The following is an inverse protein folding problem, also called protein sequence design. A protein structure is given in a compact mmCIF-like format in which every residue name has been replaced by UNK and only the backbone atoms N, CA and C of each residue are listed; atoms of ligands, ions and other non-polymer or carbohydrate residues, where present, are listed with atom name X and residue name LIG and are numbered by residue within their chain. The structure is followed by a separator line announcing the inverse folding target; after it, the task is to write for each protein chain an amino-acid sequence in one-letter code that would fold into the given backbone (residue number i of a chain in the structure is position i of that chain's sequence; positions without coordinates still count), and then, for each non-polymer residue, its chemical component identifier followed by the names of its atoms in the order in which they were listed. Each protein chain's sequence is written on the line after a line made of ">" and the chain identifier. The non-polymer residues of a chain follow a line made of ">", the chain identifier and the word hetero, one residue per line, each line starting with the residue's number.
data_IF_679738034555
#
_entry.id   IF_679738034555
#
_cell.length_a   1.000
_cell.length_b   1.000
_cell.length_c   1.000
_cell.angle_alpha   90.00
_cell.angle_beta   90.00
_cell.angle_gamma   90.00
#
_symmetry.space_group_name_H-M   'P 1'
#
loop_
_entity.id
_entity.type
_entity.pdbx_description
1 polymer ?
#
# COMPACT_ATOMS: atom_id res chain seq x y z
N UNK A 1 -34.72 -5.60 -27.24
CA UNK A 1 -34.33 -6.49 -25.85
C UNK A 1 -33.58 -7.02 -26.31
N UNK A 2 -33.48 -8.42 -27.06
CA UNK A 2 -32.31 -9.77 -27.23
C UNK A 2 -31.08 -9.11 -27.31
N UNK A 3 -30.52 -8.31 -28.35
CA UNK A 3 -29.36 -8.11 -28.43
C UNK A 3 -28.69 -7.21 -26.75
N UNK A 4 -29.53 -6.95 -26.27
CA UNK A 4 -29.32 -6.09 -24.85
C UNK A 4 -29.63 -7.13 -23.90
N UNK A 5 -29.55 -8.50 -24.20
CA UNK A 5 -29.45 -9.27 -22.84
C UNK A 5 -28.51 -9.98 -23.30
N UNK A 6 -28.30 -10.46 -24.86
CA UNK A 6 -26.35 -10.28 -25.20
C UNK A 6 -25.22 -9.95 -24.97
N UNK A 7 -25.56 -8.50 -25.04
CA UNK A 7 -24.97 -7.88 -24.05
C UNK A 7 -24.13 -8.04 -22.81
N UNK A 8 -25.50 -8.03 -21.84
CA UNK A 8 -25.37 -8.40 -20.87
C UNK A 8 -24.89 -9.91 -19.85
N UNK A 9 -24.81 -10.99 -20.92
CA UNK A 9 -23.80 -11.71 -20.63
C UNK A 9 -22.52 -11.83 -21.12
N UNK A 10 -22.36 -10.75 -22.00
CA UNK A 10 -21.10 -10.45 -22.55
C UNK A 10 -19.96 -9.96 -21.71
N UNK A 11 -20.83 -8.85 -20.94
CA UNK A 11 -20.41 -8.03 -20.04
C UNK A 11 -20.02 -8.92 -18.59
N UNK A 12 -21.18 -9.85 -18.31
CA UNK A 12 -21.38 -10.77 -17.12
C UNK A 12 -19.88 -11.85 -17.18
N UNK A 13 -19.41 -12.01 -18.67
CA UNK A 13 -18.50 -12.89 -19.04
C UNK A 13 -17.26 -12.53 -18.50
N UNK A 14 -16.93 -11.34 -19.65
CA UNK A 14 -15.87 -9.85 -19.69
C UNK A 14 -15.71 -10.09 -17.97
N UNK A 15 -16.55 -9.18 -17.26
CA UNK A 15 -16.12 -9.11 -15.77
C UNK A 15 -15.76 -10.26 -14.68
N UNK A 16 -16.07 -11.27 -14.69
CA UNK A 16 -15.77 -12.79 -14.24
C UNK A 16 -14.19 -13.27 -14.86
N UNK A 17 -14.04 -12.82 -15.81
CA UNK A 17 -12.59 -13.39 -16.35
C UNK A 17 -11.52 -11.93 -15.72
N UNK A 18 -12.07 -10.72 -16.12
CA UNK A 18 -11.31 -9.44 -15.86
C UNK A 18 -11.23 -9.58 -13.77
N UNK A 19 -11.80 -10.06 -13.25
CA UNK A 19 -11.96 -9.78 -11.61
C UNK A 19 -10.99 -11.02 -11.10
N UNK A 20 -10.25 -10.79 -11.14
CA UNK A 20 -8.90 -11.96 -10.16
C UNK A 20 -8.55 -11.24 -9.14
N UNK A 21 -8.96 -11.44 -7.92
CA UNK A 21 -8.73 -11.17 -6.56
C UNK A 21 -8.02 -11.87 -5.81
N UNK A 22 -7.58 -11.55 -4.90
CA UNK A 22 -7.01 -12.44 -4.10
C UNK A 22 -5.40 -13.23 -4.55
N UNK A 23 -4.75 -12.79 -5.46
CA UNK A 23 -3.68 -13.71 -6.40
C UNK A 23 -2.49 -13.38 -4.97
N UNK A 24 -2.06 -14.35 -4.94
CA UNK A 24 -0.57 -14.57 -4.02
C UNK A 24 0.39 -13.77 -4.94
N UNK A 25 0.96 -13.14 -3.76
CA UNK A 25 2.33 -12.24 -4.25
C UNK A 25 3.62 -12.80 -4.24
N UNK A 26 3.93 -13.70 -5.79
CA UNK A 26 4.71 -14.70 -5.63
C UNK A 26 6.29 -14.03 -5.99
N UNK A 27 7.03 -14.53 -5.85
CA UNK A 27 8.51 -13.80 -6.20
C UNK A 27 9.25 -13.56 -7.19
N UNK A 28 8.13 -14.17 -8.14
CA UNK A 28 8.66 -13.39 -9.46
C UNK A 28 7.91 -12.40 -10.09
N UNK A 29 6.63 -12.23 -9.06
CA UNK A 29 6.08 -11.02 -9.11
C UNK A 29 6.82 -9.79 -8.20
N UNK A 30 7.56 -10.29 -7.16
CA UNK A 30 8.24 -9.07 -6.48
C UNK A 30 9.33 -8.80 -7.61
N UNK A 31 10.30 -10.00 -8.16
CA UNK A 31 11.17 -9.62 -9.17
C UNK A 31 10.52 -8.70 -10.03
N UNK A 32 9.18 -8.83 -10.65
CA UNK A 32 8.89 -7.95 -11.51
C UNK A 32 8.63 -6.76 -11.64
N UNK A 33 8.01 -6.34 -10.19
CA UNK A 33 7.75 -5.27 -9.44
C UNK A 33 8.94 -4.51 -9.43
N UNK A 34 10.35 -4.99 -8.66
CA UNK A 34 11.40 -3.70 -8.65
C UNK A 34 12.25 -3.56 -10.20
N UNK A 35 11.95 -4.47 -10.80
CA UNK A 35 12.27 -4.16 -11.79
C UNK A 35 11.82 -2.63 -12.68
N UNK A 36 10.44 -3.03 -12.27
CA UNK A 36 9.70 -1.88 -13.00
C UNK A 36 10.11 -0.37 -12.12
N UNK A 37 9.75 -1.01 -10.31
CA UNK A 37 10.59 0.53 -10.05
C UNK A 37 11.84 0.83 -10.66
N UNK A 38 12.69 -0.12 -10.85
CA UNK A 38 13.96 0.53 -11.26
C UNK A 38 13.83 1.53 -12.62
N UNK A 39 12.96 0.82 -13.61
CA UNK A 39 12.07 2.03 -14.74
C UNK A 39 11.81 3.13 -14.39
N UNK A 40 11.18 2.92 -13.23
CA UNK A 40 10.07 4.08 -12.91
C UNK A 40 11.22 5.27 -11.87
N UNK A 41 12.16 5.30 -11.73
CA UNK A 41 13.37 5.88 -11.49
C UNK A 41 14.32 5.94 -12.45
N UNK A 42 14.56 5.50 -13.49
CA UNK A 42 15.36 5.84 -14.89
C UNK A 42 15.83 7.24 -14.69
N UNK A 43 16.71 7.53 -16.03
CA UNK A 43 17.02 8.90 -15.70
C UNK A 43 16.26 9.29 -17.38
N UNK A 44 15.68 8.90 -17.83
CA UNK A 44 14.79 9.09 -19.02
C UNK A 44 13.20 9.15 -18.54
N UNK A 45 12.70 10.55 -18.54
CA UNK A 45 11.25 11.03 -18.02
C UNK A 45 10.03 9.92 -18.61
N UNK A 46 10.04 10.12 -20.73
CA UNK A 46 9.31 9.29 -20.92
C UNK A 46 9.28 8.05 -20.27
N UNK A 47 10.04 6.96 -20.34
CA UNK A 47 10.40 5.95 -19.71
C UNK A 47 10.00 5.39 -18.01
N UNK A 48 10.32 6.45 -17.50
CA UNK A 48 9.59 6.75 -15.93
C UNK A 48 8.17 7.03 -16.27
N UNK A 49 8.01 7.65 -16.91
CA UNK A 49 6.27 8.14 -16.96
C UNK A 49 5.58 6.88 -17.36
N UNK A 50 5.58 5.73 -18.32
CA UNK A 50 5.23 4.68 -18.41
C UNK A 50 5.53 3.68 -17.91
N UNK A 51 6.61 3.98 -16.80
CA UNK A 51 7.04 2.89 -15.87
C UNK A 51 6.08 2.96 -15.11
N UNK A 52 6.01 4.07 -14.31
CA UNK A 52 5.19 4.57 -13.62
C UNK A 52 3.67 4.03 -13.45
N UNK A 53 2.98 4.21 -14.45
CA UNK A 53 1.61 3.84 -14.81
C UNK A 53 1.71 2.40 -14.30
N UNK A 54 1.98 1.57 -15.17
CA UNK A 54 2.40 0.26 -14.85
C UNK A 54 2.78 -0.43 -13.66
N UNK A 55 3.90 0.22 -13.12
CA UNK A 55 3.86 0.43 -11.56
C UNK A 55 2.64 -0.01 -10.59
N UNK A 56 1.91 1.41 -10.74
CA UNK A 56 0.83 1.76 -9.70
C UNK A 56 0.00 0.54 -10.33
N UNK A 57 -0.83 0.01 -11.79
CA UNK A 57 -1.56 -0.52 -12.09
C UNK A 57 -1.42 -2.32 -11.25
N UNK A 58 0.48 -2.58 -11.11
CA UNK A 58 0.98 -3.49 -10.73
C UNK A 58 0.83 -3.95 -8.63
N UNK A 59 0.77 -2.57 -8.60
CA UNK A 59 1.00 -2.71 -6.95
C UNK A 59 -1.02 -2.50 -6.25
N UNK A 60 -1.77 -2.00 -6.97
CA UNK A 60 -3.01 -2.41 -7.04
C UNK A 60 -3.80 -4.03 -7.48
N UNK A 61 -2.87 -4.90 -7.69
CA UNK A 61 -3.46 -5.86 -8.47
C UNK A 61 -2.42 -6.82 -7.32
N UNK A 62 -1.64 -6.88 -6.61
CA UNK A 62 -1.17 -8.14 -5.68
C UNK A 62 -1.63 -7.19 -4.62
N UNK A 63 -1.92 -8.30 -3.33
CA UNK A 63 -2.10 -7.94 -1.91
C UNK A 63 -0.33 -7.62 -0.83
N UNK A 64 -0.71 -6.61 -0.25
CA UNK A 64 0.90 -6.83 0.20
C UNK A 64 2.07 -6.17 0.05
N UNK A 65 1.92 -5.85 -1.50
CA UNK A 65 3.20 -5.83 -2.43
C UNK A 65 4.02 -4.44 -2.09
N UNK A 66 2.91 -3.87 -1.65
CA UNK A 66 3.03 -1.72 -1.33
C UNK A 66 3.86 -2.14 -0.02
N UNK A 67 3.76 -3.12 1.05
CA UNK A 67 5.08 -2.99 1.87
C UNK A 67 6.08 -3.29 1.22
N UNK A 68 6.53 -4.27 0.57
CA UNK A 68 7.84 -4.84 0.20
C UNK A 68 8.39 -3.70 -0.80
N UNK A 69 8.08 -2.52 -1.25
CA UNK A 69 8.55 -1.59 -2.36
C UNK A 69 8.87 -0.54 -1.28
N UNK A 70 8.28 0.14 -0.44
CA UNK A 70 8.07 0.86 0.39
C UNK A 70 9.46 1.04 0.51
N UNK A 71 10.49 0.42 1.57
CA UNK A 71 12.04 0.44 1.64
C UNK A 71 13.04 0.87 0.80
N UNK A 72 12.49 0.46 -0.46
CA UNK A 72 13.17 0.27 -1.58
C UNK A 72 12.54 1.90 -2.33
N UNK A 73 11.64 2.26 -2.29
CA UNK A 73 10.87 3.62 -2.94
C UNK A 73 12.18 5.30 -1.58
N UNK A 74 12.18 4.56 -0.30
CA UNK A 74 12.79 5.22 0.76
C UNK A 74 14.20 5.45 0.45
N UNK A 75 15.33 4.11 0.14
CA UNK A 75 16.43 4.57 0.16
C UNK A 75 16.52 5.51 -0.97
N UNK A 76 16.31 5.93 -1.74
CA UNK A 76 16.47 7.06 -3.03
C UNK A 76 16.24 8.37 -2.47
N UNK A 77 15.40 8.85 -0.56
CA UNK A 77 15.05 9.65 -0.29
C UNK A 77 16.31 10.01 1.20
N UNK A 78 16.75 8.92 1.29
CA UNK A 78 17.66 9.11 2.30
C UNK A 78 18.74 10.37 2.12
N UNK A 79 19.07 11.20 3.58
CA UNK A 79 19.78 12.45 3.47
C UNK A 79 21.19 12.16 3.43
N UNK A 80 21.84 10.90 3.56
CA UNK A 80 22.63 10.38 3.69
C UNK A 80 23.29 9.77 1.73
N UNK A 81 22.39 9.73 0.81
CA UNK A 81 22.34 9.06 -0.42
C UNK A 81 23.35 9.69 -1.28
N UNK A 82 24.59 9.55 -0.96
CA UNK A 82 25.30 10.25 -2.06
C UNK A 82 25.78 10.19 -3.34
N UNK A 83 25.34 8.89 -4.12
CA UNK A 83 24.86 8.40 -5.14
C UNK A 83 23.28 8.55 -6.26
N UNK A 84 22.30 8.87 -5.29
CA UNK A 84 21.20 9.46 -5.67
C UNK A 84 21.54 10.42 -6.94
N UNK A 85 20.91 10.15 -8.05
CA UNK A 85 20.51 11.39 -9.00
C UNK A 85 19.46 11.90 -8.59
N UNK A 86 18.99 13.39 -9.33
CA UNK A 86 17.66 13.72 -9.45
C UNK A 86 16.93 13.59 -9.95
N UNK A 87 17.00 12.90 -11.07
CA UNK A 87 16.27 11.95 -12.19
C UNK A 87 15.21 10.81 -11.02
N UNK A 88 16.81 9.83 -10.60
CA UNK A 88 15.58 8.98 -9.74
C UNK A 88 15.40 9.90 -8.16
N UNK A 89 15.78 10.35 -7.42
CA UNK A 89 14.81 11.11 -6.36
C UNK A 89 13.52 11.85 -6.76
N UNK A 90 13.41 12.61 -8.08
CA UNK A 90 12.17 12.89 -8.36
C UNK A 90 11.24 11.85 -8.71
N UNK A 91 11.93 10.72 -9.65
CA UNK A 91 11.00 9.44 -9.79
C UNK A 91 10.14 8.84 -8.59
N UNK A 92 11.94 8.70 -7.30
CA UNK A 92 10.93 8.07 -5.98
C UNK A 92 9.53 9.00 -5.41
N UNK A 93 9.52 10.28 -5.46
CA UNK A 93 8.54 11.17 -5.16
C UNK A 93 7.78 10.90 -5.68
N UNK A 94 7.53 10.63 -6.94
CA UNK A 94 6.53 10.25 -7.80
C UNK A 94 5.68 8.70 -7.37
N UNK A 95 6.67 7.99 -7.32
CA UNK A 95 6.62 6.55 -6.91
C UNK A 95 5.45 7.00 -5.66
N UNK A 96 6.00 7.39 -4.55
CA UNK A 96 5.29 8.39 -3.46
C UNK A 96 3.87 8.08 -3.46
N UNK A 97 3.99 9.37 -4.45
CA UNK A 97 2.72 10.29 -4.65
C UNK A 97 0.70 9.47 -5.27
N UNK A 98 1.87 8.60 -6.04
CA UNK A 98 1.12 7.72 -7.49
C UNK A 98 0.26 8.45 -8.08
N UNK A 99 -0.85 7.60 -8.50
CA UNK A 99 -1.68 8.66 -9.52
C UNK A 99 -3.04 9.09 -8.72
N UNK A 100 -4.16 9.87 -9.66
CA UNK A 100 -5.22 10.88 -8.93
C UNK A 100 -6.24 9.56 -8.42
N UNK A 101 -6.18 8.19 -8.40
CA UNK A 101 -7.31 7.47 -9.02
C UNK A 101 -6.78 6.04 -8.16
N UNK A 102 -5.53 5.58 -8.13
CA UNK A 102 -4.61 4.38 -7.66
C UNK A 102 -4.38 4.61 -6.14
N UNK A 103 -3.54 3.73 -5.53
CA UNK A 103 -2.86 3.56 -4.31
C UNK A 103 -1.87 4.43 -4.58
N UNK A 104 -1.86 5.50 -3.14
CA UNK A 104 -0.80 6.30 -2.77
C UNK A 104 0.41 5.78 -1.83
N UNK A 105 1.39 4.85 -1.99
CA UNK A 105 2.49 4.48 -1.00
C UNK A 105 2.70 5.34 0.13
N UNK A 106 2.19 6.48 0.21
CA UNK A 106 3.08 7.96 0.94
C UNK A 106 1.51 7.70 1.59
N UNK A 107 0.30 7.18 1.84
CA UNK A 107 -1.15 7.30 2.34
C UNK A 107 -1.45 6.08 2.42
N UNK A 108 -0.62 4.78 2.76
CA UNK A 108 -1.14 3.33 3.00
C UNK A 108 -1.67 3.56 4.47
N UNK A 109 -3.04 2.74 4.74
CA UNK A 109 -3.58 2.44 5.78
C UNK A 109 -3.16 1.27 6.97
N UNK A 110 -1.93 1.94 7.14
CA UNK A 110 -1.22 0.59 7.78
C UNK A 110 0.26 1.01 8.64
N UNK A 111 0.30 1.21 9.99
CA UNK A 111 0.92 1.98 10.60
C UNK A 111 2.55 2.07 10.71
N UNK A 112 3.54 0.44 9.81
CA UNK A 112 4.50 0.37 9.64
C UNK A 112 4.82 0.97 8.53
N UNK A 113 4.24 1.11 7.23
CA UNK A 113 4.15 1.77 5.92
C UNK A 113 4.72 3.43 6.39
N UNK A 114 3.55 4.39 7.36
CA UNK A 114 3.51 5.47 7.71
C UNK A 114 4.66 5.75 8.72
N UNK A 115 4.90 5.22 9.75
CA UNK A 115 5.99 5.53 10.27
C UNK A 115 7.78 5.46 9.78
N UNK A 116 7.56 4.90 8.60
CA UNK A 116 8.75 4.95 7.43
C UNK A 116 8.67 5.68 6.44
N UNK A 117 7.42 5.87 6.24
CA UNK A 117 7.40 7.06 5.25
C UNK A 117 7.23 8.65 5.34
N UNK A 118 6.58 8.87 6.06
CA UNK A 118 6.15 10.31 6.28
C UNK A 118 7.56 10.71 7.11
N UNK A 119 8.51 10.24 8.29
CA UNK A 119 9.72 10.68 8.23
C UNK A 119 10.58 11.06 7.36
N UNK A 120 10.74 10.13 6.52
CA UNK A 120 11.71 10.07 5.40
C UNK A 120 11.24 11.24 4.13
N UNK A 121 9.91 11.30 3.88
CA UNK A 121 9.35 12.68 2.73
C UNK A 121 9.70 13.37 3.90
N UNK A 122 9.86 13.99 4.97
CA UNK A 122 10.41 15.26 5.86
C UNK A 122 12.27 15.58 5.88
N UNK A 123 12.42 14.69 6.59
CA UNK A 123 13.82 14.55 6.15
C UNK A 123 13.93 14.43 4.79
N UNK A 124 14.07 13.70 3.64
CA UNK A 124 14.21 13.99 2.54
C UNK A 124 14.36 15.39 1.95
N UNK A 125 14.10 16.41 2.85
CA UNK A 125 13.88 18.41 2.55
C UNK A 125 15.76 18.26 2.77
N UNK A 126 16.54 17.31 3.24
CA UNK A 126 17.98 17.47 3.79
C UNK A 126 18.92 16.68 2.95
N UNK A 127 18.29 15.72 2.05
CA UNK A 127 19.05 15.30 0.96
C UNK A 127 19.87 16.17 -0.20
N UNK A 128 21.14 16.28 -0.55
CA UNK A 128 21.72 16.59 -1.47
C UNK A 128 21.30 16.48 -3.06
N UNK A 129 20.55 15.48 -3.15
CA UNK A 129 19.45 15.34 -4.41
C UNK A 129 18.04 16.38 -3.99
N UNK A 130 17.68 16.63 -3.16
CA UNK A 130 17.04 17.61 -3.50
C UNK A 130 17.36 18.92 -3.93
N UNK A 131 16.72 19.52 -4.64
CA UNK A 131 17.60 21.09 -5.04
C UNK A 131 16.13 21.57 -5.46
N UNK A 132 15.85 22.63 -4.23
CA UNK A 132 14.68 23.84 -4.54
C UNK A 132 15.08 24.50 -6.01
N UNK A 133 15.79 24.84 -6.18
CA UNK A 133 16.12 25.62 -7.59
C UNK A 133 14.74 24.82 -8.91
N UNK A 134 14.66 23.67 -8.62
CA UNK A 134 13.89 22.77 -9.24
C UNK A 134 12.39 22.83 -9.31
N UNK A 135 11.45 23.63 -9.75
CA UNK A 135 10.42 24.28 -9.29
C UNK A 135 9.53 23.06 -9.61
N UNK A 136 9.76 21.83 -10.26
CA UNK A 136 9.07 20.58 -10.47
C UNK A 136 8.99 19.42 -8.94
N UNK A 137 10.24 19.73 -8.60
CA UNK A 137 10.44 19.22 -7.69
C UNK A 137 9.73 19.75 -5.75
N UNK A 138 9.58 21.14 -5.87
CA UNK A 138 8.90 21.83 -4.62
C UNK A 138 7.12 21.34 -5.16
N UNK A 139 6.58 21.86 -6.09
CA UNK A 139 5.19 21.00 -6.70
C UNK A 139 5.03 19.82 -6.07
N UNK A 140 6.29 18.83 -6.10
CA UNK A 140 5.77 17.38 -5.90
C UNK A 140 5.53 17.16 -4.52
N UNK A 141 6.32 17.94 -3.70
CA UNK A 141 6.11 17.70 -2.40
C UNK A 141 4.80 18.34 -1.65
N UNK A 142 4.42 19.76 -2.62
CA UNK A 142 3.26 20.36 -2.31
C UNK A 142 2.09 19.33 -2.31
N UNK A 143 2.34 19.20 -3.58
CA UNK A 143 1.10 17.77 -4.52
C UNK A 143 1.40 16.47 -3.42
N UNK A 144 2.17 15.97 -2.65
CA UNK A 144 2.24 15.40 -1.68
C UNK A 144 1.90 15.16 -0.61
N UNK A 145 2.24 16.72 0.04
CA UNK A 145 1.63 16.94 1.36
C UNK A 145 0.07 17.49 1.59
N UNK A 146 -0.28 17.68 0.37
CA UNK A 146 -1.75 18.72 -0.05
C UNK A 146 -2.58 16.74 -0.49
N UNK A 147 -1.95 15.75 -1.21
CA UNK A 147 -2.65 14.64 -1.35
C UNK A 147 -2.67 13.87 0.23
N UNK A 148 -1.18 13.14 1.13
CA UNK A 148 -1.82 12.99 2.39
C UNK A 148 -3.06 13.83 3.42
N UNK A 149 -3.07 15.07 3.53
CA UNK A 149 -4.02 15.85 4.33
C UNK A 149 -5.22 15.49 3.94
N UNK A 150 -5.59 15.49 2.32
CA UNK A 150 -6.91 15.29 1.83
C UNK A 150 -7.51 13.86 2.13
N UNK A 151 -6.60 13.29 1.94
CA UNK A 151 -6.69 11.59 2.04
C UNK A 151 -6.36 10.72 3.19
N UNK A 152 -6.21 11.51 3.68
CA UNK A 152 -5.86 10.21 5.25
C UNK A 152 -7.23 10.17 5.92
N UNK A 153 -7.12 9.26 6.09
CA UNK A 153 -8.11 8.53 7.26
C UNK A 153 -7.52 8.49 8.83
N UNK A 154 -7.86 8.34 9.70
CA UNK A 154 -7.64 8.00 11.04
C UNK A 154 -7.14 6.63 11.02
N UNK A 155 -6.45 5.86 11.34
CA UNK A 155 -6.24 4.65 11.36
C UNK A 155 -6.23 4.10 12.65
N UNK A 156 -6.83 2.59 12.77
CA UNK A 156 -7.24 2.24 14.03
C UNK A 156 -5.81 2.35 14.94
N UNK A 157 -6.06 2.53 16.51
CA UNK A 157 -5.09 2.20 17.22
C UNK A 157 -5.40 0.85 17.94
N UNK A 158 -6.88 1.09 18.60
CA UNK A 158 -7.35 -0.47 19.14
C UNK A 158 -8.46 -0.69 17.90
N UNK A 159 -8.19 -2.32 18.24
CA UNK A 159 -9.26 -3.24 17.06
C UNK A 159 -9.33 -4.00 17.89
N UNK A 160 -11.26 -3.90 18.83
CA UNK A 160 -11.31 -5.41 19.14
C UNK A 160 -12.60 -5.72 18.59
N UNK A 161 -13.22 -7.07 18.89
CA UNK A 161 -14.32 -7.37 18.33
C UNK A 161 -14.81 -7.96 19.31
N UNK A 162 -16.60 -7.50 19.41
CA UNK A 162 -17.25 -7.91 20.84
C UNK A 162 -17.54 -9.51 20.61
N UNK A 163 -17.84 -9.81 21.71
CA UNK A 163 -18.08 -11.01 21.87
C UNK A 163 -19.58 -11.87 21.04
N UNK A 164 -20.20 -10.98 21.10
CA UNK A 164 -21.61 -10.84 20.61
C UNK A 164 -21.34 -11.11 19.05
N UNK A 165 -20.07 -10.43 18.21
CA UNK A 165 -19.51 -10.84 16.97
C UNK A 165 -18.95 -12.10 16.90
N UNK A 166 -18.76 -12.64 17.79
CA UNK A 166 -17.46 -13.83 17.75
C UNK A 166 -18.82 -15.28 17.62
N UNK A 167 -19.76 -15.13 18.74
CA UNK A 167 -20.54 -16.07 18.82
C UNK A 167 -21.09 -16.10 17.27
N UNK A 168 -21.99 -14.98 16.59
CA UNK A 168 -22.82 -14.92 15.35
C UNK A 168 -21.36 -15.53 14.46
N UNK A 169 -20.24 -15.15 14.56
CA UNK A 169 -19.34 -15.68 13.22
C UNK A 169 -19.12 -17.20 13.95
N UNK A 170 -19.08 -17.64 14.60
CA UNK A 170 -18.83 -19.12 14.55
C UNK A 170 -20.16 -19.98 14.49
N UNK A 171 -21.46 -19.25 14.55
CA UNK A 171 -22.77 -19.67 13.96
C UNK A 171 -22.91 -19.78 12.28
N UNK A 172 -22.50 -19.00 12.09
CA UNK A 172 -22.49 -18.75 10.08
C UNK A 172 -20.92 -19.78 9.80
N UNK A 173 -20.00 -19.94 10.50
CA UNK A 173 -18.93 -21.10 10.05
C UNK A 173 -19.66 -22.23 10.35
N UNK A 174 -20.65 -22.69 11.53
CA UNK A 174 -21.57 -24.00 11.23
C UNK A 174 -21.94 -24.24 10.46
N UNK A 175 -23.05 -23.17 9.90
CA UNK A 175 -23.28 -23.27 8.75
C UNK A 175 -23.14 -23.31 7.06
N UNK A 176 -21.79 -22.64 7.17
CA UNK A 176 -21.52 -23.40 5.97
C UNK A 176 -20.72 -24.57 6.15
N UNK A 177 -20.23 -25.30 7.09
CA UNK A 177 -19.40 -26.41 7.30
C UNK A 177 -20.39 -27.66 6.68
N UNK A 178 -21.85 -27.74 6.58
CA UNK A 178 -22.37 -28.28 5.88
C UNK A 178 -22.16 -28.13 4.10
N UNK A 179 -21.36 -27.44 3.66
CA UNK A 179 -21.27 -27.99 2.30
C UNK A 179 -19.73 -28.16 2.01
N UNK A 180 -18.55 -27.73 2.60
CA UNK A 180 -17.33 -28.28 2.51
C UNK A 180 -16.68 -28.37 3.67
N UNK A 181 -15.16 -28.58 3.39
CA UNK A 181 -14.18 -29.29 4.55
C UNK A 181 -13.80 -27.78 5.39
N UNK A 182 -14.53 -27.16 6.20
CA UNK A 182 -14.14 -26.18 6.94
C UNK A 182 -14.42 -26.88 8.24
N UNK A 183 -13.25 -26.91 8.74
CA UNK A 183 -12.43 -27.39 10.34
C UNK A 183 -13.37 -26.61 10.98
N UNK A 184 -14.09 -26.74 12.21
CA UNK A 184 -14.59 -26.13 13.34
C UNK A 184 -13.37 -25.39 14.02
N UNK A 185 -13.32 -24.02 14.07
CA UNK A 185 -12.43 -23.31 14.90
C UNK A 185 -12.03 -24.15 16.31
N UNK A 186 -11.09 -23.82 16.47
CA UNK A 186 -10.93 -24.43 17.87
C UNK A 186 -10.79 -23.71 19.22
N UNK A 187 -11.45 -23.39 20.34
CA UNK A 187 -11.58 -22.59 21.21
C UNK A 187 -10.36 -21.90 21.31
N UNK A 188 -8.72 -22.57 21.16
CA UNK A 188 -7.39 -22.14 21.07
C UNK A 188 -6.93 -21.65 20.10
N UNK A 189 -7.57 -21.72 19.20
CA UNK A 189 -7.12 -20.30 17.86
C UNK A 189 -8.17 -19.16 18.27
N UNK A 190 -9.14 -19.86 18.83
CA UNK A 190 -10.02 -18.20 18.91
C UNK A 190 -9.11 -17.24 20.23
N UNK A 191 -8.63 -17.71 21.15
CA UNK A 191 -7.72 -17.23 22.27
C UNK A 191 -6.46 -16.89 21.55
N UNK A 192 -6.15 -17.32 20.84
CA UNK A 192 -4.94 -17.18 19.75
C UNK A 192 -4.91 -16.04 19.27
N UNK A 193 -6.06 -15.83 18.57
CA UNK A 193 -6.42 -14.52 17.92
C UNK A 193 -6.67 -13.57 18.60
N UNK A 194 -7.60 -13.38 19.92
CA UNK A 194 -7.43 -12.87 20.45
C UNK A 194 -6.56 -11.73 20.91
N UNK A 195 -5.14 -13.13 21.44
CA UNK A 195 -4.07 -12.51 21.96
C UNK A 195 -2.96 -11.74 20.82
N UNK A 196 -3.25 -12.36 19.23
CA UNK A 196 -2.36 -11.89 18.48
C UNK A 196 -3.13 -10.15 18.02
N UNK A 197 -4.62 -9.92 18.52
CA UNK A 197 -4.97 -8.68 17.97
C UNK A 197 -4.67 -7.71 19.31
N UNK A 198 -4.63 -8.08 20.84
CA UNK A 198 -3.55 -7.43 21.38
C UNK A 198 -2.42 -6.94 21.04
N UNK A 199 -1.64 -7.93 20.54
CA UNK A 199 -0.32 -7.58 20.51
C UNK A 199 -0.23 -6.36 19.16
N UNK A 200 -1.34 -6.67 18.43
CA UNK A 200 -1.16 -5.70 16.92
C UNK A 200 -1.25 -4.35 17.33
N UNK A 201 -2.74 -4.17 18.79
CA UNK A 201 -3.24 -2.89 19.00
C UNK A 201 -2.23 -1.75 20.28
N UNK A 202 -1.44 -2.93 20.53
CA UNK A 202 0.23 -2.30 21.07
C UNK A 202 1.17 -1.91 20.51
N UNK A 203 1.26 -2.83 19.19
CA UNK A 203 2.54 -2.17 17.94
C UNK A 203 1.62 -0.96 17.68
N UNK A 204 0.40 -1.26 17.29
CA UNK A 204 -0.04 0.04 16.84
C UNK A 204 0.10 1.76 17.40
N UNK A 205 0.34 1.43 18.74
CA UNK A 205 0.63 2.60 19.83
C UNK A 205 1.58 2.96 19.55
N UNK A 206 2.34 1.68 20.02
CA UNK A 206 3.86 2.12 19.72
C UNK A 206 4.62 2.74 18.57
N UNK A 207 3.94 2.65 17.32
CA UNK A 207 4.11 2.98 16.04
C UNK A 207 3.80 4.54 16.09
N UNK A 208 2.50 4.77 16.58
CA UNK A 208 2.11 6.21 16.47
C UNK A 208 3.17 6.71 17.27
N UNK A 209 3.23 6.69 18.83
CA UNK A 209 4.35 7.46 19.32
C UNK A 209 5.79 7.55 18.86
N UNK A 210 5.90 6.59 18.01
CA UNK A 210 7.28 6.17 17.30
C UNK A 210 7.11 7.83 16.15
N UNK A 211 5.89 7.72 15.27
CA UNK A 211 5.88 8.61 14.04
C UNK A 211 5.80 10.00 15.00
N UNK A 212 5.44 10.33 15.97
CA UNK A 212 5.46 11.24 17.07
C UNK A 212 6.87 12.06 16.54
N UNK A 213 7.37 11.48 17.90
CA UNK A 213 8.78 11.23 17.93
C UNK A 213 9.72 11.31 17.30
N UNK A 214 9.58 10.65 15.48
CA UNK A 214 10.25 11.07 14.51
C UNK A 214 9.97 12.33 13.73
N UNK A 215 8.66 13.24 13.67
CA UNK A 215 8.75 14.02 13.72
C UNK A 215 8.56 14.99 13.77
N UNK A 216 8.59 15.19 15.22
CA UNK A 216 8.95 16.83 16.29
C UNK A 216 10.68 16.51 16.20
#
# INVERSE_FOLDING_TARGET
>A
IRALLIDRVMLQHELRTLTVEGCEYKKVHQNLIRDLFRLSTSSYGQVRNKAQQAFFTALGTYNFCCRDIIPLVLEFLRPDGYSVTQQQFKGALYCLLGNHSGVCLANLHDWDCIVQTWPAIVSSGLSKAMSLEKPSIVRLFDDLAEKIHRQYETIGLDFTVPETCIEVAVLMQKSVGQNGECTSLSSEEIELGIQRQKERNAESSQNYENLINKLL
#
